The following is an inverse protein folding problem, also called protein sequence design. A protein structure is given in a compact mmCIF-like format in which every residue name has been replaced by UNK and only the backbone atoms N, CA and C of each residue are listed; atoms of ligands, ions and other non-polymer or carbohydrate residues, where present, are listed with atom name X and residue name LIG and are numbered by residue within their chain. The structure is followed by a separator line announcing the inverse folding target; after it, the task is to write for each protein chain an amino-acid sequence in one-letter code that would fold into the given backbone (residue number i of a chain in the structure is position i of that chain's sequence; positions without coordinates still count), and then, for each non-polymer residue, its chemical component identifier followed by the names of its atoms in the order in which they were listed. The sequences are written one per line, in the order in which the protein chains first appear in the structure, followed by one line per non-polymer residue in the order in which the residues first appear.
data_IF_951696312718
#
_entry.id   IF_951696312718
#
_cell.length_a   1.000
_cell.length_b   1.000
_cell.length_c   1.000
_cell.angle_alpha   90.00
_cell.angle_beta   90.00
_cell.angle_gamma   90.00
#
_symmetry.space_group_name_H-M   'P 1'
#
loop_
_entity.id
_entity.type
_entity.pdbx_description
1 polymer ?
#
# COMPACT_ATOMS: atom_id res chain seq x y z
N UNK A 1 -3.35 34.17 71.55
CA UNK A 1 -3.93 32.70 71.25
C UNK A 1 -4.47 32.70 69.78
N UNK A 2 -4.16 32.04 69.11
CA UNK A 2 -4.76 31.18 67.61
C UNK A 2 -4.92 32.55 66.36
N UNK A 3 -4.09 32.63 65.29
CA UNK A 3 -4.25 32.86 64.07
C UNK A 3 -5.79 32.34 63.29
N UNK A 4 -6.04 32.86 62.50
CA UNK A 4 -6.77 32.51 61.38
C UNK A 4 -5.75 32.14 60.30
N UNK A 5 -5.79 30.85 59.84
CA UNK A 5 -5.47 30.93 58.27
C UNK A 5 -6.53 29.93 57.75
N UNK A 6 -6.36 29.88 56.33
CA UNK A 6 -6.13 29.35 55.00
C UNK A 6 -7.56 28.19 54.76
N UNK A 7 -8.13 28.42 54.22
CA UNK A 7 -8.35 27.21 53.20
C UNK A 7 -9.17 27.75 52.05
N UNK A 8 -8.07 28.04 50.97
CA UNK A 8 -7.89 27.97 49.22
C UNK A 8 -8.12 26.66 48.82
N UNK A 9 -9.48 26.12 48.25
CA UNK A 9 -9.23 24.89 47.68
C UNK A 9 -8.88 25.22 45.99
N UNK A 10 -7.56 24.07 46.28
CA UNK A 10 -6.91 24.12 45.07
C UNK A 10 -7.27 23.09 44.40
N UNK A 11 -8.50 23.10 43.51
CA UNK A 11 -8.94 22.46 42.16
C UNK A 11 -7.59 22.15 41.78
N UNK A 12 -7.11 20.61 41.98
CA UNK A 12 -5.71 20.14 40.63
C UNK A 12 -7.09 19.27 39.76
N UNK A 13 -6.80 19.92 39.01
CA UNK A 13 -7.59 19.58 37.34
C UNK A 13 -6.67 18.40 37.15
N UNK A 14 -6.09 16.98 37.68
CA UNK A 14 -5.66 16.19 36.72
C UNK A 14 -6.87 16.06 35.64
N UNK A 15 -6.06 16.31 34.86
CA UNK A 15 -6.77 15.68 33.22
C UNK A 15 -5.55 14.03 33.10
N UNK A 16 -6.57 13.30 33.84
CA UNK A 16 -6.44 12.06 32.97
C UNK A 16 -7.25 12.03 31.97
N UNK A 17 -6.01 12.45 30.85
CA UNK A 17 -6.26 12.18 29.47
C UNK A 17 -6.41 10.17 29.44
N UNK A 18 -7.12 10.21 29.62
CA UNK A 18 -7.76 8.32 29.10
C UNK A 18 -7.83 8.20 27.70
N UNK A 19 -6.63 8.38 27.33
CA UNK A 19 -5.94 7.56 25.62
C UNK A 19 -6.23 6.46 25.70
N UNK A 20 -7.70 5.88 25.26
CA UNK A 20 -8.43 4.48 25.35
C UNK A 20 -6.90 3.80 24.66
N UNK A 21 -6.37 3.32 24.97
CA UNK A 21 -5.14 2.28 24.27
C UNK A 21 -6.42 1.50 23.40
N UNK A 22 -6.36 1.44 22.21
CA UNK A 22 -7.20 0.46 21.26
C UNK A 22 -5.57 -0.80 21.63
N UNK A 23 -6.61 -1.40 22.06
CA UNK A 23 -6.10 -3.18 21.95
C UNK A 23 -5.67 -3.22 21.12
N UNK A 24 -4.29 -3.76 20.55
CA UNK A 24 -3.81 -3.96 19.09
C UNK A 24 -4.24 -5.76 19.36
N UNK A 25 -4.70 -5.97 18.19
CA UNK A 25 -5.71 -7.33 17.93
C UNK A 25 -4.30 -8.17 17.14
N UNK A 26 -3.28 -8.97 17.93
CA UNK A 26 -2.65 -9.99 16.98
C UNK A 26 -3.31 -10.59 15.81
N UNK A 27 -2.44 -10.45 14.83
CA UNK A 27 -2.99 -10.90 13.32
C UNK A 27 -3.18 -12.41 13.13
N UNK A 28 -2.82 -13.37 14.03
CA UNK A 28 -3.46 -15.43 14.64
C UNK A 28 -4.19 -14.97 15.22
N UNK A 29 -5.00 -13.56 15.61
CA UNK A 29 -6.14 -13.63 16.71
C UNK A 29 -7.18 -13.70 15.68
N UNK A 30 -7.14 -12.93 14.61
CA UNK A 30 -8.34 -12.38 13.87
C UNK A 30 -8.79 -14.08 13.25
N UNK A 31 -9.51 -14.55 13.43
CA UNK A 31 -10.32 -15.61 12.88
C UNK A 31 -10.82 -15.12 12.04
N UNK A 32 -10.22 -16.22 10.85
CA UNK A 32 -11.05 -16.12 9.32
C UNK A 32 -12.31 -16.60 9.26
N UNK A 33 -13.19 -15.96 9.76
CA UNK A 33 -14.15 -16.87 10.05
C UNK A 33 -15.08 -16.90 8.85
N UNK A 34 -14.93 -18.29 8.32
CA UNK A 34 -15.35 -18.20 6.98
C UNK A 34 -16.79 -18.70 6.95
N UNK A 35 -18.06 -18.07 6.47
CA UNK A 35 -19.02 -18.93 6.88
C UNK A 35 -19.96 -19.53 5.31
N UNK A 36 -20.04 -20.47 5.31
CA UNK A 36 -21.23 -20.58 4.09
C UNK A 36 -22.34 -20.40 3.45
N UNK A 37 -22.39 -19.88 2.89
CA UNK A 37 -23.54 -19.14 2.63
C UNK A 37 -24.94 -20.47 2.00
N UNK A 38 -26.52 -19.80 1.92
CA UNK A 38 -27.32 -20.78 1.23
C UNK A 38 -27.03 -21.05 -0.73
N UNK A 39 -25.96 -20.49 -1.19
CA UNK A 39 -25.74 -21.00 -2.06
C UNK A 39 -23.82 -21.57 -2.07
N UNK A 40 -23.49 -22.15 -1.12
CA UNK A 40 -22.52 -23.12 -0.91
C UNK A 40 -21.10 -22.11 -1.30
N UNK A 41 -20.73 -20.89 -1.67
CA UNK A 41 -19.94 -20.04 -1.56
C UNK A 41 -19.70 -20.09 0.14
N UNK A 42 -18.03 -19.68 0.21
CA UNK A 42 -17.45 -19.56 1.76
C UNK A 42 -17.28 -17.79 1.91
N UNK A 43 -18.18 -17.46 2.81
CA UNK A 43 -17.76 -15.85 2.70
C UNK A 43 -16.72 -15.50 4.01
N UNK A 44 -16.01 -14.37 4.06
CA UNK A 44 -15.26 -14.26 5.29
C UNK A 44 -15.91 -13.30 6.01
N UNK A 45 -16.25 -13.57 7.41
CA UNK A 45 -16.57 -12.77 8.20
C UNK A 45 -15.35 -11.28 8.54
N UNK A 46 -15.16 -10.76 7.54
CA UNK A 46 -14.49 -9.38 8.23
C UNK A 46 -14.99 -8.95 9.20
N UNK A 47 -14.03 -8.98 10.65
CA UNK A 47 -14.29 -8.59 11.98
C UNK A 47 -14.33 -6.97 11.84
N UNK A 48 -14.75 -6.15 10.67
CA UNK A 48 -14.94 -4.77 10.84
C UNK A 48 -15.98 -3.84 10.92
N UNK A 49 -16.35 -4.63 11.80
CA UNK A 49 -18.01 -4.03 12.13
C UNK A 49 -17.43 -3.63 13.16
N UNK A 50 -17.96 -1.94 13.83
CA UNK A 50 -17.40 -0.20 13.86
C UNK A 50 -17.07 -0.43 15.26
N UNK A 51 -16.92 -1.07 16.25
CA UNK A 51 -16.83 -1.20 17.43
C UNK A 51 -15.48 -2.24 17.75
N UNK A 52 -14.84 -2.47 16.57
CA UNK A 52 -13.41 -3.41 16.98
C UNK A 52 -12.22 -2.01 17.33
N UNK A 53 -11.30 -1.85 18.17
CA UNK A 53 -10.69 -0.90 18.11
C UNK A 53 -9.14 -1.18 17.23
N UNK A 54 -9.30 -1.39 15.92
CA UNK A 54 -8.11 -1.80 14.68
C UNK A 54 -8.04 -0.02 14.03
N UNK A 55 -6.69 -0.50 14.22
CA UNK A 55 -5.80 0.45 13.54
C UNK A 55 -6.36 1.00 11.95
N UNK A 56 -6.87 2.04 11.77
CA UNK A 56 -7.26 1.94 10.37
C UNK A 56 -6.12 3.37 9.74
N UNK A 57 -5.40 2.87 9.06
CA UNK A 57 -4.49 3.39 8.15
C UNK A 57 -4.89 3.56 6.16
N UNK A 58 -4.38 4.95 6.41
CA UNK A 58 -5.22 5.34 4.78
C UNK A 58 -4.21 5.05 3.87
N UNK A 59 -3.87 4.23 2.83
CA UNK A 59 -3.18 3.39 2.27
C UNK A 59 -2.22 4.66 1.10
N UNK A 60 -3.18 5.96 1.19
CA UNK A 60 -2.48 7.33 0.61
C UNK A 60 -1.81 7.73 1.23
N UNK A 61 -1.49 7.44 2.64
CA UNK A 61 -0.61 8.35 3.49
C UNK A 61 0.79 7.28 4.18
N UNK A 62 0.60 5.92 3.36
CA UNK A 62 1.80 4.89 3.58
C UNK A 62 3.06 5.13 1.96
N UNK A 63 3.91 4.60 2.26
CA UNK A 63 5.09 4.41 1.37
C UNK A 63 5.13 2.86 1.17
N UNK A 64 5.21 1.98 -0.01
CA UNK A 64 4.73 1.35 -0.51
C UNK A 64 6.28 0.51 -1.25
N UNK A 65 6.24 -1.03 -0.55
CA UNK A 65 7.70 -1.62 -1.38
C UNK A 65 6.75 -3.10 -1.85
N UNK A 66 7.14 -4.00 -2.58
CA UNK A 66 6.71 -4.49 -3.62
C UNK A 66 8.07 -6.09 -3.42
N UNK A 67 8.08 -6.92 -2.58
CA UNK A 67 8.95 -8.03 -2.65
C UNK A 67 8.36 -9.76 -3.10
N UNK A 68 8.77 -10.05 -4.06
CA UNK A 68 8.64 -11.41 -4.46
C UNK A 68 9.62 -12.56 -3.57
N UNK A 69 8.42 -13.11 -2.99
CA UNK A 69 9.39 -14.39 -2.36
C UNK A 69 10.54 -15.81 -2.54
N UNK A 70 10.01 -15.22 -4.34
CA UNK A 70 10.27 -16.31 -5.14
C UNK A 70 9.42 -17.40 -5.29
N UNK A 71 9.34 -18.10 -6.00
CA UNK A 71 8.87 -19.62 -5.99
C UNK A 71 8.32 -20.30 -4.40
N UNK A 72 7.04 -20.04 -4.60
CA UNK A 72 6.83 -20.95 -3.22
C UNK A 72 6.29 -22.50 -3.73
N UNK A 73 7.01 -23.51 -2.77
CA UNK A 73 6.98 -24.25 -3.11
C UNK A 73 5.30 -24.98 -2.75
N UNK A 74 4.92 -25.89 -3.80
CA UNK A 74 2.92 -26.15 -3.94
C UNK A 74 2.94 -27.08 -2.53
N UNK A 75 2.07 -26.72 -2.03
CA UNK A 75 1.66 -26.64 -0.55
C UNK A 75 0.71 -28.22 -0.86
N UNK A 76 1.45 -29.20 -0.89
CA UNK A 76 0.63 -30.62 -0.96
C UNK A 76 0.15 -30.56 0.52
N UNK A 77 -0.38 -29.71 1.18
CA UNK A 77 -0.94 -30.37 2.87
C UNK A 77 0.13 -30.93 3.69
N UNK A 78 1.54 -30.49 3.01
CA UNK A 78 2.33 -31.01 4.65
C UNK A 78 2.55 -29.70 5.19
N UNK A 79 2.93 -30.09 6.35
CA UNK A 79 3.40 -28.75 7.62
C UNK A 79 5.01 -28.39 7.59
N UNK A 80 5.92 -29.09 6.93
CA UNK A 80 6.93 -28.58 6.68
C UNK A 80 7.22 -28.05 5.33
N UNK A 81 6.06 -28.45 4.87
CA UNK A 81 5.88 -27.28 3.32
C UNK A 81 5.30 -26.27 3.55
N UNK A 82 4.38 -25.65 4.26
CA UNK A 82 3.91 -24.71 5.06
C UNK A 82 4.79 -24.12 6.06
N UNK A 83 5.65 -24.55 6.36
CA UNK A 83 6.47 -23.54 7.74
C UNK A 83 7.61 -22.86 6.41
N UNK A 84 8.22 -23.74 5.56
CA UNK A 84 8.80 -23.36 4.34
C UNK A 84 8.78 -22.05 3.64
N UNK A 85 7.07 -21.71 3.09
CA UNK A 85 6.58 -20.94 2.45
C UNK A 85 6.27 -19.72 3.50
N UNK A 86 5.86 -20.00 4.78
CA UNK A 86 5.89 -18.89 5.62
C UNK A 86 7.40 -18.32 5.94
N UNK A 87 8.26 -19.23 5.71
CA UNK A 87 9.94 -18.47 6.26
C UNK A 87 10.58 -17.68 5.15
N UNK A 88 9.93 -17.95 3.69
CA UNK A 88 9.81 -17.44 2.40
C UNK A 88 9.17 -16.15 2.23
N UNK A 89 7.62 -16.21 3.07
CA UNK A 89 7.33 -14.95 3.07
C UNK A 89 7.74 -13.77 3.98
N UNK A 90 8.35 -14.09 5.33
CA UNK A 90 8.71 -13.66 6.06
C UNK A 90 10.59 -13.19 5.78
N UNK A 91 11.13 -13.79 4.86
CA UNK A 91 12.27 -13.08 4.12
C UNK A 91 11.88 -12.28 3.24
N UNK A 92 11.08 -12.51 2.72
CA UNK A 92 10.39 -10.90 2.13
C UNK A 92 9.78 -9.94 2.11
N UNK A 93 9.58 -9.93 3.62
CA UNK A 93 9.09 -8.40 4.58
C UNK A 93 10.92 -7.37 4.53
N UNK A 94 10.48 -6.87 4.79
CA UNK A 94 11.19 -5.22 4.53
C UNK A 94 11.36 -4.78 6.05
N UNK A 95 12.58 -5.35 6.64
CA UNK A 95 12.81 -5.09 7.88
C UNK A 95 13.94 -4.40 8.24
N UNK A 96 14.20 -3.58 7.51
CA UNK A 96 15.86 -2.63 7.65
C UNK A 96 15.02 -1.05 8.21
N UNK A 97 15.92 -0.89 8.99
CA UNK A 97 15.52 0.54 10.26
C UNK A 97 16.29 1.33 9.50
N UNK A 98 17.26 1.78 9.27
CA UNK A 98 18.08 2.81 8.54
C UNK A 98 17.99 2.96 7.23
N UNK A 99 17.79 4.00 6.54
CA UNK A 99 17.54 4.20 5.04
C UNK A 99 18.89 5.23 4.99
N UNK A 100 19.61 5.02 4.13
CA UNK A 100 20.67 5.76 3.38
C UNK A 100 20.29 6.51 1.83
N UNK A 101 19.44 6.07 1.23
CA UNK A 101 19.41 6.24 -0.21
C UNK A 101 19.78 7.77 -0.41
N UNK A 102 21.04 8.14 -1.15
CA UNK A 102 21.52 8.94 -1.90
C UNK A 102 20.88 9.46 -3.28
N UNK A 103 20.53 11.02 -3.75
CA UNK A 103 19.84 11.26 -4.88
C UNK A 103 21.04 10.45 -6.29
N UNK A 104 22.46 9.77 -5.61
CA UNK A 104 22.87 9.15 -6.49
C UNK A 104 22.87 8.11 -6.62
N UNK A 105 22.13 6.89 -5.70
CA UNK A 105 21.59 5.88 -5.14
C UNK A 105 19.98 5.86 -5.98
N UNK A 106 19.28 6.97 -6.22
CA UNK A 106 18.00 7.47 -6.36
C UNK A 106 18.39 7.83 -8.19
N UNK A 107 18.95 7.97 -8.96
CA UNK A 107 19.31 8.29 -10.32
C UNK A 107 19.78 6.94 -11.32
N UNK A 108 21.20 6.20 -10.46
CA UNK A 108 21.20 4.90 -10.58
C UNK A 108 20.45 3.81 -10.66
N UNK A 109 19.68 4.12 -10.11
CA UNK A 109 18.37 2.94 -9.92
C UNK A 109 17.01 3.42 -11.12
N UNK A 110 17.22 5.01 -11.36
CA UNK A 110 16.26 5.17 -12.30
C UNK A 110 16.72 4.61 -13.97
N UNK A 111 17.92 4.94 -14.09
CA UNK A 111 18.43 4.77 -15.00
C UNK A 111 19.39 3.69 -15.45
N UNK A 112 18.90 2.19 -14.09
CA UNK A 112 18.89 0.92 -14.69
C UNK A 112 17.48 0.20 -13.69
N UNK A 113 16.40 0.98 -15.08
CA UNK A 113 15.31 0.56 -14.29
C UNK A 113 14.70 -1.37 -13.97
N UNK A 114 15.22 -1.81 -14.71
CA UNK A 114 15.20 -3.30 -15.01
C UNK A 114 15.87 -4.13 -13.71
N UNK A 115 16.83 -3.18 -13.21
CA UNK A 115 17.99 -4.09 -11.98
C UNK A 115 18.94 -4.94 -12.68
N UNK A 116 19.01 -5.21 -14.18
CA UNK A 116 19.96 -6.06 -14.43
C UNK A 116 21.41 -6.28 -14.12
N UNK A 117 21.31 -6.93 -12.86
CA UNK A 117 22.77 -7.33 -12.49
C UNK A 117 22.38 -6.93 -11.09
N UNK A 118 20.87 -6.96 -10.38
CA UNK A 118 20.86 -6.56 -8.72
C UNK A 118 21.92 -5.37 -8.39
N UNK A 119 22.22 -4.25 -8.59
CA UNK A 119 23.04 -3.59 -7.73
C UNK A 119 22.20 -1.96 -7.63
N UNK A 120 20.82 -1.60 -7.84
CA UNK A 120 20.07 -0.88 -7.55
C UNK A 120 19.60 -0.75 -6.04
N UNK A 121 19.67 0.76 -5.73
CA UNK A 121 19.23 0.71 -3.97
C UNK A 121 17.47 0.56 -4.83
N UNK A 122 16.72 -0.25 -3.87
CA UNK A 122 15.25 -0.56 -3.84
C UNK A 122 15.20 0.40 -3.34
N UNK A 123 14.00 1.43 -4.43
CA UNK A 123 12.95 2.86 -3.79
C UNK A 123 11.60 2.01 -3.56
N UNK A 124 11.10 2.65 -3.41
CA UNK A 124 9.79 2.70 -2.30
C UNK A 124 9.08 3.25 -3.45
N UNK A 125 7.51 3.75 -3.37
CA UNK A 125 6.29 3.89 -4.49
C UNK A 125 5.62 4.61 -2.87
N UNK A 126 5.11 6.03 -3.52
CA UNK A 126 3.95 6.45 -2.75
C UNK A 126 2.68 6.13 -2.34
N UNK A 127 2.26 6.05 -1.58
CA UNK A 127 1.13 4.96 -1.40
C UNK A 127 -0.34 5.60 -2.41
N UNK A 128 -0.35 6.12 -3.80
CA UNK A 128 -1.52 5.84 -4.72
C UNK A 128 -1.85 4.74 -5.72
N UNK A 129 -2.26 4.68 -6.37
CA UNK A 129 -2.95 3.81 -7.37
C UNK A 129 -1.85 3.33 -8.06
N UNK A 130 -0.99 4.58 -8.29
CA UNK A 130 0.44 4.68 -9.24
C UNK A 130 1.18 3.02 -8.69
N UNK A 131 1.31 3.25 -7.70
CA UNK A 131 1.93 2.09 -7.06
C UNK A 131 1.73 0.97 -7.71
N UNK A 132 0.26 0.54 -7.58
CA UNK A 132 -0.26 -0.62 -7.63
C UNK A 132 -0.45 -0.81 -9.06
N UNK A 133 -0.57 -0.06 -10.00
CA UNK A 133 -0.33 0.28 -11.60
C UNK A 133 0.86 -0.71 -11.73
N UNK A 134 2.04 -0.06 -11.40
CA UNK A 134 3.61 -0.45 -11.68
C UNK A 134 3.59 -1.72 -11.19
N UNK A 135 2.85 -2.53 -9.70
CA UNK A 135 2.89 -3.81 -9.22
C UNK A 135 2.47 -4.56 -10.38
N UNK A 136 1.52 -3.74 -10.92
CA UNK A 136 0.10 -4.35 -12.02
C UNK A 136 -0.93 -5.52 -11.35
N UNK A 137 -1.03 -4.73 -10.12
CA UNK A 137 -2.46 -5.27 -9.54
C UNK A 137 -3.57 -4.33 -10.09
N UNK A 138 -3.46 -3.09 -10.80
CA UNK A 138 -3.98 -2.37 -11.03
C UNK A 138 -4.05 -2.57 -12.60
N UNK A 139 -5.02 -2.28 -13.95
CA UNK A 139 -4.89 -1.95 -15.31
C UNK A 139 -5.92 -0.56 -15.30
N UNK A 140 -4.99 0.21 -15.89
CA UNK A 140 -5.68 1.66 -16.47
C UNK A 140 -4.74 2.40 -17.46
N UNK A 141 -5.94 3.31 -18.21
CA UNK A 141 -5.79 4.31 -19.22
C UNK A 141 -4.03 4.85 -18.92
N UNK A 142 -3.35 4.96 -17.87
CA UNK A 142 -2.01 5.16 -17.75
C UNK A 142 -0.59 4.24 -18.75
N UNK A 143 -0.19 5.14 -19.70
CA UNK A 143 0.85 4.36 -20.32
C UNK A 143 2.00 3.67 -19.06
N UNK A 144 2.01 2.98 -18.41
CA UNK A 144 2.81 2.14 -17.46
C UNK A 144 2.69 0.69 -17.89
N UNK A 145 4.13 0.51 -18.61
CA UNK A 145 4.01 -1.52 -18.31
C UNK A 145 4.29 -1.68 -17.19
N UNK A 146 3.74 -2.62 -16.51
CA UNK A 146 3.82 -2.93 -14.92
C UNK A 146 5.16 -4.01 -15.02
N UNK A 147 5.85 -4.23 -13.88
CA UNK A 147 7.11 -4.85 -13.57
C UNK A 147 6.48 -5.80 -13.20
N UNK A 148 6.73 -7.11 -14.13
CA UNK A 148 5.89 -8.46 -14.07
C UNK A 148 6.55 -9.49 -13.27
N UNK A 149 7.41 -8.94 -12.89
CA UNK A 149 8.10 -9.87 -11.65
C UNK A 149 7.38 -9.15 -10.24
N UNK A 150 6.44 -8.37 -10.39
CA UNK A 150 6.13 -7.44 -9.10
C UNK A 150 4.43 -8.43 -9.37
N UNK A 151 4.03 -8.94 -10.26
CA UNK A 151 2.42 -9.59 -10.17
C UNK A 151 1.60 -10.79 -9.61
N UNK A 152 2.75 -11.85 -9.00
CA UNK A 152 2.37 -12.74 -8.35
C UNK A 152 1.30 -11.91 -7.22
N UNK A 153 0.64 -13.06 -6.76
CA UNK A 153 -0.47 -12.76 -5.43
C UNK A 153 0.30 -12.98 -4.58
N UNK A 154 1.56 -14.22 -4.46
CA UNK A 154 2.59 -14.48 -3.16
C UNK A 154 3.32 -13.20 -2.91
N UNK A 155 3.26 -12.09 -3.78
CA UNK A 155 4.04 -10.94 -3.52
C UNK A 155 4.14 -10.13 -2.35
N UNK A 156 4.74 -10.13 -1.58
CA UNK A 156 4.90 -9.31 0.21
C UNK A 156 4.99 -7.97 0.11
N UNK A 157 3.83 -7.56 0.28
CA UNK A 157 3.67 -5.91 0.12
C UNK A 157 4.24 -5.11 1.36
N UNK A 158 4.63 -4.45 1.34
CA UNK A 158 5.72 -3.45 2.75
C UNK A 158 4.97 -2.53 2.63
N UNK A 159 4.21 -1.99 3.90
CA UNK A 159 3.70 -0.53 3.92
C UNK A 159 4.71 0.34 5.00
N UNK A 160 5.29 1.17 4.24
CA UNK A 160 6.26 2.20 5.98
C UNK A 160 4.70 2.80 6.08
N UNK A 161 4.63 2.78 7.09
CA UNK A 161 3.16 3.00 7.86
C UNK A 161 3.22 4.95 7.94
N UNK A 162 2.32 6.06 7.97
CA UNK A 162 2.55 6.72 8.28
C UNK A 162 3.17 7.58 9.79
N UNK A 163 3.40 6.75 10.74
CA UNK A 163 4.68 7.11 12.06
C UNK A 163 5.87 6.70 11.11
N UNK A 164 6.20 5.83 10.07
CA UNK A 164 7.23 5.56 10.42
C UNK A 164 8.07 6.89 8.62
N UNK A 165 6.50 7.13 7.92
CA UNK A 165 7.12 7.89 6.94
C UNK A 165 7.08 9.35 7.47
N UNK A 166 7.36 9.99 8.11
CA UNK A 166 7.42 10.69 9.31
C UNK A 166 8.37 10.87 9.64
N UNK A 167 9.55 10.20 9.85
CA UNK A 167 10.81 9.24 10.41
C UNK A 167 11.86 9.67 9.00
N UNK A 168 11.02 9.78 8.10
CA UNK A 168 11.96 10.29 6.92
C UNK A 168 12.02 11.06 5.70
N UNK A 169 13.01 11.14 5.25
CA UNK A 169 12.98 12.28 4.34
C UNK A 169 12.94 11.67 2.88
N UNK A 170 11.85 12.50 2.21
CA UNK A 170 11.99 12.07 0.54
C UNK A 170 13.00 12.37 -0.44
N UNK A 171 14.02 11.46 -1.09
CA UNK A 171 14.43 11.60 -2.03
C UNK A 171 14.78 11.32 -3.15
N UNK A 172 14.50 12.34 -4.16
CA UNK A 172 14.36 12.29 -5.48
C UNK A 172 14.91 13.33 -6.59
N UNK A 173 15.23 12.98 -7.70
CA UNK A 173 15.70 13.83 -8.93
C UNK A 173 14.94 14.34 -9.45
N UNK A 174 14.15 15.84 -9.31
CA UNK A 174 13.56 16.65 -10.54
C UNK A 174 14.61 16.47 -11.52
N UNK A 175 14.12 16.54 -12.50
CA UNK A 175 14.41 16.69 -13.75
C UNK A 175 15.59 16.04 -14.53
N UNK A 176 15.35 14.54 -14.35
CA UNK A 176 16.30 13.63 -15.11
C UNK A 176 15.70 12.71 -16.10
N UNK A 177 15.80 12.95 -17.19
CA UNK A 177 14.88 12.71 -18.06
C UNK A 177 14.53 11.09 -18.75
N UNK A 178 15.60 10.45 -17.96
CA UNK A 178 15.59 8.19 -17.71
C UNK A 178 14.94 8.62 -16.20
N UNK A 179 14.87 9.19 -15.57
CA UNK A 179 13.79 9.09 -14.41
C UNK A 179 12.44 9.16 -14.21
N UNK A 180 11.88 9.55 -15.83
CA UNK A 180 10.21 9.39 -15.60
C UNK A 180 9.75 8.56 -15.24
N UNK A 181 9.94 7.79 -15.71
CA UNK A 181 9.09 6.21 -15.81
C UNK A 181 9.22 6.04 -14.15
N UNK A 182 9.94 5.98 -13.23
CA UNK A 182 9.88 5.69 -11.74
C UNK A 182 9.12 6.98 -11.50
N UNK A 183 9.33 7.97 -11.64
CA UNK A 183 8.83 9.44 -11.28
C UNK A 183 7.54 9.40 -11.15
N UNK A 184 7.05 8.75 -12.62
CA UNK A 184 5.53 8.71 -13.01
C UNK A 184 4.55 7.66 -12.02
N UNK A 185 5.32 6.33 -11.34
CA UNK A 185 5.23 5.52 -10.53
C UNK A 185 4.85 5.73 -9.19
N UNK A 186 5.39 6.83 -9.00
CA UNK A 186 5.69 7.64 -7.72
C UNK A 186 6.96 7.11 -6.62
N UNK A 187 8.09 6.44 -7.62
CA UNK A 187 9.01 6.09 -6.98
C UNK A 187 9.68 7.52 -6.42
N UNK A 188 10.25 6.80 -4.88
CA UNK A 188 11.01 8.32 -4.08
C UNK A 188 12.30 6.94 -3.72
N UNK A 189 13.19 7.33 -3.21
CA UNK A 189 14.19 6.93 -2.17
C UNK A 189 13.71 7.82 -1.07
N UNK A 190 14.55 6.79 0.40
CA UNK A 190 14.21 7.76 1.77
C UNK A 190 15.72 7.65 2.48
N UNK A 191 15.52 8.40 3.44
CA UNK A 191 16.94 8.93 4.59
C UNK A 191 15.88 9.02 5.78
N UNK A 192 16.97 8.28 6.49
CA UNK A 192 15.89 8.23 8.13
C UNK A 192 16.00 6.84 8.73
N UNK A 193 15.48 6.86 9.98
CA UNK A 193 15.68 5.95 10.76
C UNK A 193 14.15 5.28 11.02
N UNK A 194 13.86 4.41 10.83
CA UNK A 194 11.97 4.22 11.27
C UNK A 194 12.43 2.76 12.05
N UNK A 195 11.23 2.08 12.69
CA UNK A 195 11.47 1.04 13.80
C UNK A 195 11.08 0.25 13.35
N UNK A 196 11.32 -0.87 13.00
CA UNK A 196 11.15 -1.93 12.27
C UNK A 196 9.03 -2.83 12.87
N UNK A 197 9.28 -2.66 14.24
CA UNK A 197 8.30 -3.28 14.78
C UNK A 197 6.78 -2.76 14.80
N UNK A 198 7.18 -0.82 14.51
CA UNK A 198 5.91 -0.40 14.55
C UNK A 198 5.49 0.54 13.66
N UNK A 199 6.53 0.80 12.63
CA UNK A 199 6.46 1.52 11.21
C UNK A 199 5.84 0.81 10.10
N UNK A 200 6.32 -0.29 10.27
CA UNK A 200 5.99 -1.34 8.93
C UNK A 200 4.98 -2.33 9.22
N UNK A 201 3.95 -2.19 8.20
CA UNK A 201 3.17 -3.58 7.73
C UNK A 201 3.23 -4.17 6.84
N UNK A 202 2.97 -5.45 6.69
CA UNK A 202 2.78 -6.35 5.54
C UNK A 202 1.71 -7.12 5.62
N UNK A 203 1.51 -6.89 3.89
CA UNK A 203 0.47 -7.68 3.67
C UNK A 203 0.83 -8.63 2.54
N UNK A 204 -0.26 -9.97 2.37
CA UNK A 204 0.20 -10.57 0.83
C UNK A 204 -0.67 -9.42 -0.20
N UNK A 205 -0.09 -10.06 -1.53
CA UNK A 205 -0.89 -9.31 -2.48
C UNK A 205 -2.05 -9.61 -3.38
N UNK A 206 -2.45 -11.00 -2.38
CA UNK A 206 -3.92 -11.18 -2.65
C UNK A 206 -5.24 -10.34 -1.79
N UNK A 207 -5.35 -10.17 -1.00
CA UNK A 207 -6.31 -9.34 -0.05
C UNK A 207 -6.44 -7.86 -0.43
N UNK A 208 -4.76 -7.65 -0.75
CA UNK A 208 -4.69 -6.01 -1.20
C UNK A 208 -5.56 -6.29 -3.13
N UNK A 209 -4.89 -6.88 -3.63
CA UNK A 209 -5.81 -7.03 -5.06
C UNK A 209 -7.24 -7.23 -4.58
N UNK A 210 -7.50 -8.03 -4.05
CA UNK A 210 -9.42 -8.02 -3.97
C UNK A 210 -9.97 -6.81 -3.01
N UNK A 211 -8.92 -5.89 -2.49
CA UNK A 211 -9.62 -4.67 -1.98
C UNK A 211 -9.63 -3.47 -2.71
N UNK A 212 -8.55 -3.36 -4.16
CA UNK A 212 -8.49 -2.61 -5.28
C UNK A 212 -9.45 -2.94 -6.27
N UNK A 213 -9.34 -4.35 -6.36
CA UNK A 213 -10.77 -4.46 -7.22
C UNK A 213 -11.90 -3.88 -7.04
N UNK A 214 -12.34 -4.36 -5.44
CA UNK A 214 -13.86 -3.98 -5.10
C UNK A 214 -13.66 -2.29 -5.19
N UNK A 215 -12.42 -1.55 -4.80
CA UNK A 215 -12.19 -0.21 -5.21
C UNK A 215 -12.02 0.42 -6.60
N UNK A 216 -11.83 -0.03 -7.30
CA UNK A 216 -11.37 -0.11 -8.77
C UNK A 216 -12.13 -1.16 -9.83
N UNK A 217 -13.32 -1.47 -9.39
CA UNK A 217 -14.04 -2.00 -10.71
C UNK A 217 -14.17 -2.15 -11.54
N UNK A 218 -13.02 -2.68 -13.00
CA UNK A 218 -13.16 -2.59 -13.81
C UNK A 218 -13.66 -4.40 -14.60
N UNK A 219 -13.48 -4.89 -15.74
CA UNK A 219 -13.21 -5.50 -16.20
C UNK A 219 -12.15 -6.57 -15.87
N UNK A 220 -11.07 -5.64 -16.53
CA UNK A 220 -9.49 -5.67 -16.49
C UNK A 220 -9.09 -5.99 -15.48
N UNK A 221 -9.37 -5.20 -14.06
CA UNK A 221 -8.94 -5.47 -13.08
C UNK A 221 -9.45 -6.87 -12.47
N UNK A 222 -11.13 -7.27 -12.69
CA UNK A 222 -11.77 -7.97 -12.09
C UNK A 222 -10.67 -9.59 -12.81
N UNK A 223 -10.89 -9.53 -13.91
CA UNK A 223 -10.37 -10.07 -14.86
C UNK A 223 -8.99 -10.73 -14.26
N UNK A 224 -7.77 -9.74 -14.47
CA UNK A 224 -6.49 -10.27 -13.43
C UNK A 224 -6.01 -10.42 -12.25
N UNK A 225 -7.05 -10.32 -11.41
CA UNK A 225 -7.60 -10.48 -9.73
C UNK A 225 -8.51 -11.40 -9.49
N UNK A 226 -8.68 -12.61 -9.42
CA UNK A 226 -9.08 -13.32 -9.11
C UNK A 226 -10.32 -13.61 -9.71
N UNK A 227 -10.74 -14.52 -9.28
CA UNK A 227 -12.39 -15.13 -9.98
C UNK A 227 -13.35 -13.83 -9.25
N UNK A 228 -14.22 -13.12 -9.87
CA UNK A 228 -15.00 -12.28 -9.93
C UNK A 228 -16.02 -12.98 -8.39
N UNK A 229 -16.43 -13.64 -8.31
CA UNK A 229 -17.25 -14.42 -7.01
C UNK A 229 -16.51 -14.01 -5.81
N UNK A 230 -15.33 -13.58 -6.02
CA UNK A 230 -14.72 -13.63 -5.01
C UNK A 230 -14.69 -12.14 -3.92
N UNK A 231 -14.45 -11.60 -5.43
CA UNK A 231 -14.31 -10.04 -5.26
C UNK A 231 -15.57 -9.43 -4.61
N UNK A 232 -16.92 -9.94 -5.54
CA UNK A 232 -18.14 -9.80 -4.20
C UNK A 232 -18.51 -9.41 -3.53
N UNK A 233 -18.12 -10.47 -2.78
CA UNK A 233 -18.18 -12.00 -1.66
C UNK A 233 -17.00 -10.70 -0.50
N UNK A 234 -15.99 -9.84 -0.85
CA UNK A 234 -15.26 -9.42 -0.33
C UNK A 234 -15.57 -7.84 0.46
N UNK A 235 -15.60 -7.64 1.31
CA UNK A 235 -15.96 -6.84 2.68
C UNK A 235 -16.24 -5.47 2.19
N UNK A 236 -14.56 -4.87 1.32
CA UNK A 236 -14.47 -3.66 0.93
C UNK A 236 -13.45 -3.49 0.51
N UNK A 237 -12.61 -1.88 0.30
CA UNK A 237 -11.79 -1.67 -0.03
C UNK A 237 -10.75 -1.55 1.08
N UNK A 238 -10.60 -2.84 1.60
CA UNK A 238 -9.35 -2.74 2.85
C UNK A 238 -8.69 -3.63 2.43
N UNK A 239 -7.59 -3.84 3.12
CA UNK A 239 -6.91 -5.36 3.39
C UNK A 239 -6.52 -4.91 4.76
N UNK A 240 -6.30 -6.48 5.57
CA UNK A 240 -5.66 -7.01 6.78
C UNK A 240 -3.86 -6.48 6.38
N UNK A 241 -2.81 -5.99 7.00
CA UNK A 241 -1.73 -5.98 7.44
C UNK A 241 -1.26 -6.28 8.88
N UNK A 242 -0.35 -7.21 8.81
CA UNK A 242 0.21 -7.33 10.07
C UNK A 242 2.24 -6.55 10.33
N UNK A 243 1.60 -5.44 11.57
CA UNK A 243 2.85 -5.04 11.56
C UNK A 243 4.11 -5.75 12.30
N UNK A 244 5.25 -5.26 12.28
CA UNK A 244 6.46 -6.10 13.07
C UNK A 244 6.11 -6.81 14.11
N UNK A 245 5.60 -6.22 15.04
CA UNK A 245 5.16 -6.52 16.33
C UNK A 245 4.33 -7.84 16.34
N UNK A 246 3.74 -8.07 15.21
CA UNK A 246 2.14 -9.11 14.71
C UNK A 246 0.88 -8.98 15.34
N UNK A 247 0.65 -7.29 15.21
CA UNK A 247 -0.16 -6.76 15.68
C UNK A 247 -1.08 -6.64 14.42
N UNK A 248 -2.19 -6.77 13.99
CA UNK A 248 -3.28 -6.16 12.93
C UNK A 248 -3.59 -4.83 12.71
N UNK A 249 -2.91 -4.25 11.81
CA UNK A 249 -3.75 -3.00 10.71
C UNK A 249 -4.96 -3.37 10.20
N UNK A 250 -5.61 -2.14 9.64
CA UNK A 250 -5.91 -2.48 8.15
C UNK A 250 -6.29 -0.82 7.77
N UNK A 251 -5.31 -1.41 6.13
CA UNK A 251 -4.93 -0.52 5.36
C UNK A 251 -6.48 -0.10 4.56
N UNK A 252 -6.69 0.85 4.28
CA UNK A 252 -7.83 1.74 3.70
C UNK A 252 -7.89 2.50 2.71
N UNK A 253 -8.15 1.85 1.59
CA UNK A 253 -7.61 2.09 0.17
C UNK A 253 -8.94 2.76 -0.87
N UNK A 254 -9.76 3.52 0.54
CA UNK A 254 -11.26 4.38 -0.17
C UNK A 254 -10.68 5.71 -0.90
N UNK A 255 -9.70 6.20 0.12
CA UNK A 255 -8.76 7.45 -0.22
C UNK A 255 -8.29 7.93 -1.32
N UNK A 256 -7.90 6.87 -1.93
CA UNK A 256 -6.39 6.51 -2.82
C UNK A 256 -6.89 6.91 -3.82
N UNK A 257 -6.44 8.16 -4.83
CA UNK A 257 -6.78 8.54 -6.06
C UNK A 257 -7.10 7.81 -6.98
N UNK A 258 -7.99 7.59 -7.56
CA UNK A 258 -8.66 7.11 -8.80
C UNK A 258 -7.72 8.10 -10.32
N UNK A 259 -6.34 7.66 -10.51
CA UNK A 259 -5.79 8.57 -11.24
C UNK A 259 -6.30 7.73 -12.43
N UNK A 260 -7.30 8.78 -13.54
CA UNK A 260 -7.74 8.27 -15.11
C UNK A 260 -7.72 6.91 -15.31
N UNK A 261 -8.60 5.80 -14.34
CA UNK A 261 -8.44 4.56 -14.95
C UNK A 261 -9.46 4.64 -16.07
N UNK A 262 -9.98 5.52 -16.60
CA UNK A 262 -10.92 6.14 -17.45
C UNK A 262 -10.25 5.08 -18.66
N UNK A 263 -10.70 4.20 -18.91
CA UNK A 263 -10.27 3.43 -20.44
C UNK A 263 -11.04 4.88 -21.45
N UNK A 264 -10.20 4.98 -22.43
CA UNK A 264 -10.19 5.87 -23.80
C UNK A 264 -10.32 4.10 -24.65
N UNK A 265 -12.27 4.29 -24.60
CA UNK A 265 -12.54 2.69 -25.74
C UNK A 265 -13.06 3.58 -26.91
N UNK A 266 -11.72 4.83 -26.99
CA UNK A 266 -11.81 4.73 -28.72
C UNK A 266 -10.86 4.25 -29.59
N UNK A 267 -11.32 3.05 -30.19
CA UNK A 267 -10.60 2.78 -31.12
C UNK A 267 -8.88 3.25 -31.41
N UNK A 268 -7.80 2.43 -31.63
CA UNK A 268 -6.71 2.07 -32.21
C UNK A 268 -6.25 3.81 -32.74
N UNK A 269 -4.82 3.76 -31.54
CA UNK A 269 -3.62 4.17 -32.31
C UNK A 269 -3.55 6.05 -31.77
N UNK A 270 -4.26 6.29 -31.15
CA UNK A 270 -4.34 8.24 -30.32
C UNK A 270 -4.20 7.76 -28.90
N UNK A 271 -3.50 7.51 -27.87
CA UNK A 271 -3.52 8.74 -26.67
C UNK A 271 -3.63 10.02 -26.82
N UNK A 272 -5.07 10.46 -26.14
CA UNK A 272 -5.51 11.89 -26.36
C UNK A 272 -5.38 11.94 -24.58
N UNK A 273 -4.78 13.13 -24.11
CA UNK A 273 -4.62 13.21 -22.33
C UNK A 273 -5.95 14.36 -22.19
N UNK A 274 -6.37 14.10 -21.02
CA UNK A 274 -7.40 15.01 -20.09
C UNK A 274 -6.36 14.60 -18.89
N UNK A 275 -6.10 15.90 -18.65
CA UNK A 275 -5.55 15.84 -17.21
C UNK A 275 -6.90 17.26 -16.24
N UNK A 276 -7.57 16.08 -15.41
CA UNK A 276 -8.04 16.91 -14.86
C UNK A 276 -7.34 16.73 -13.23
N UNK A 277 -6.75 17.91 -13.12
CA UNK A 277 -6.02 18.05 -11.62
C UNK A 277 -7.11 18.98 -10.78
N UNK A 278 -7.97 18.70 -10.05
CA UNK A 278 -8.57 19.07 -9.37
C UNK A 278 -7.83 20.45 -8.36
N UNK A 279 -6.84 20.55 -8.48
CA UNK A 279 -6.04 22.03 -8.29
C UNK A 279 -5.63 22.98 -9.00
N UNK A 280 -6.09 22.56 -10.69
CA UNK A 280 -5.70 23.54 -11.78
C UNK A 280 -7.25 23.84 -12.34
N UNK A 281 -8.22 23.94 -11.41
CA UNK A 281 -9.72 24.44 -11.02
C UNK A 281 -9.26 26.10 -11.46
N UNK A 282 -8.83 26.60 -12.83
CA UNK A 282 -8.25 28.55 -12.97
C UNK A 282 -8.35 28.17 -14.47
N UNK A 283 -7.84 27.56 -15.25
CA UNK A 283 -6.97 27.65 -16.43
C UNK A 283 -8.17 27.10 -17.71
N UNK A 284 -8.90 27.59 -18.02
CA UNK A 284 -9.14 27.40 -19.47
C UNK A 284 -8.33 27.16 -20.79
N UNK A 285 -8.58 25.43 -20.84
CA UNK A 285 -8.51 24.99 -22.61
C UNK A 285 -7.46 26.04 -23.20
N UNK A 286 -5.93 25.40 -23.35
CA UNK A 286 -5.60 24.82 -25.08
C UNK A 286 -4.84 23.71 -25.01
N UNK A 287 -5.79 23.02 -25.54
CA UNK A 287 -5.14 21.98 -25.85
C UNK A 287 -3.59 21.97 -27.29
N UNK A 288 -2.42 22.10 -26.94
CA UNK A 288 -2.07 21.60 -27.69
C UNK A 288 -1.30 20.11 -28.14
N UNK A 289 -1.77 19.73 -29.33
CA UNK A 289 -1.04 18.15 -30.10
C UNK A 289 0.76 18.59 -30.38
N UNK A 290 1.55 17.96 -29.26
CA UNK A 290 2.45 17.45 -29.74
C UNK A 290 2.62 16.12 -30.45
N UNK A 291 2.84 15.85 -31.30
CA UNK A 291 3.01 14.17 -31.86
C UNK A 291 4.59 13.86 -31.79
N UNK A 292 4.88 13.44 -31.14
CA UNK A 292 5.92 12.39 -30.77
C UNK A 292 6.00 11.44 -31.94
N UNK A 293 6.38 11.34 -32.83
CA UNK A 293 6.78 10.22 -33.58
C UNK A 293 8.23 9.19 -33.33
N UNK A 294 7.99 8.16 -33.26
CA UNK A 294 8.99 7.04 -32.58
C UNK A 294 9.95 7.00 -33.55
#
# INVERSE_FOLDING_TARGET
MANLRNSLLLLCFTLLSHVARVNSIPCNQIGTGYYETSTGRVKQLWPFTANQGFDIIDASACYIRFQNPGTLPDNNNSPAQSQANAAKLTAARVTQAVWTTTQEDYINTCNSFTNFGGTNSQLWLTGGAKAFLYAGFLRGGYAMTPQSSLTSLDTVITFLLPSGVAKVETVSSSQQPNCIRMQNAGGIGISGTVDPQTDYAYSLAWPVAMALAKRYPSPQNQAAMVDPAQVADYAGPFALAENGNGDCVVIDFRTMPAYLLENNNDNAGVCSWKVTDPSLTGQQGTSRKREFWA
#
